data_IF_410318802857
#
_entry.id   IF_410318802857
#
_cell.length_a   1.000
_cell.length_b   1.000
_cell.length_c   1.000
_cell.angle_alpha   90.00
_cell.angle_beta   90.00
_cell.angle_gamma   90.00
#
_symmetry.space_group_name_H-M   'P 1'
#
loop_
_entity.id
_entity.type
_entity.pdbx_description
1 polymer ?
#
# COMPACT_ATOMS: atom_id res chain seq x y z
N UNK A 1 1.00 -32.67 -4.27
CA UNK A 1 1.65 -31.77 -4.26
C UNK A 1 0.86 -30.46 -4.05
N UNK A 2 0.40 -30.64 -2.73
CA UNK A 2 -0.28 -28.73 -2.58
C UNK A 2 0.30 -27.61 -3.16
N UNK A 3 -0.52 -27.02 -3.88
CA UNK A 3 0.06 -25.84 -4.34
C UNK A 3 -0.49 -25.39 -3.38
N UNK A 4 0.76 -24.48 -2.86
CA UNK A 4 1.25 -23.37 -1.66
C UNK A 4 1.00 -22.16 -2.43
N UNK A 5 -0.66 -22.15 -1.70
CA UNK A 5 -1.46 -20.57 -1.67
C UNK A 5 -0.99 -19.96 -3.70
N UNK A 6 -2.24 -20.19 -4.40
CA UNK A 6 -1.68 -19.47 -5.60
C UNK A 6 -1.59 -17.92 -5.05
N UNK A 7 -0.39 -17.45 -5.88
CA UNK A 7 0.00 -16.23 -5.39
C UNK A 7 -1.34 -15.10 -5.72
N UNK A 8 -1.97 -14.66 -4.57
CA UNK A 8 -2.66 -13.80 -3.91
C UNK A 8 -1.56 -12.39 -3.84
N UNK A 9 -1.03 -12.02 -5.03
CA UNK A 9 -0.67 -10.66 -5.37
C UNK A 9 -1.26 -10.11 -4.94
N UNK A 10 -0.90 -9.66 -3.15
CA UNK A 10 -1.95 -8.84 -2.95
C UNK A 10 -1.93 -7.05 -3.74
N UNK A 11 -3.32 -6.44 -4.01
CA UNK A 11 -3.15 -5.18 -4.95
C UNK A 11 -1.64 -4.64 -3.97
N UNK A 12 -1.77 -4.88 -2.68
CA UNK A 12 -0.56 -3.92 -1.91
C UNK A 12 1.16 -4.51 -2.11
N UNK A 13 0.98 -5.49 -2.97
CA UNK A 13 2.25 -5.92 -3.19
C UNK A 13 2.89 -5.38 -4.54
N UNK A 14 1.82 -4.95 -5.27
CA UNK A 14 2.02 -4.48 -6.92
C UNK A 14 3.15 -3.16 -7.18
N UNK A 15 3.84 -2.92 -7.54
CA UNK A 15 4.28 -1.98 -8.16
C UNK A 15 3.27 -0.60 -8.02
N UNK A 16 3.93 0.35 -7.45
CA UNK A 16 2.96 1.45 -7.97
C UNK A 16 2.35 2.24 -9.32
N UNK A 17 3.62 2.16 -9.79
CA UNK A 17 3.47 1.93 -11.64
C UNK A 17 3.19 1.24 -12.29
N UNK A 18 2.66 0.03 -11.57
CA UNK A 18 1.92 -1.15 -12.70
C UNK A 18 0.41 -0.61 -12.34
N UNK A 19 0.20 -0.44 -11.37
CA UNK A 19 -1.46 -0.01 -10.65
C UNK A 19 -1.79 0.78 -10.81
N UNK A 20 -1.48 2.46 -11.05
CA UNK A 20 -1.22 3.75 -11.01
C UNK A 20 -0.37 3.99 -11.90
N UNK A 21 -1.33 4.58 -12.98
CA UNK A 21 -0.68 5.55 -13.82
C UNK A 21 -0.22 6.86 -14.08
N UNK A 22 -0.32 7.19 -12.50
CA UNK A 22 -0.06 8.56 -12.40
C UNK A 22 1.33 8.81 -11.50
N UNK A 23 1.76 7.45 -11.01
CA UNK A 23 3.27 7.31 -10.66
C UNK A 23 3.78 6.47 -11.06
N UNK A 24 5.07 7.15 -11.22
CA UNK A 24 6.40 6.45 -11.70
C UNK A 24 7.16 5.71 -10.77
N UNK A 25 7.03 5.07 -9.38
CA UNK A 25 7.58 4.69 -8.60
C UNK A 25 7.22 3.21 -8.70
N UNK A 26 8.42 1.97 -8.64
CA UNK A 26 8.50 0.84 -8.89
C UNK A 26 8.10 0.59 -7.19
N UNK A 27 8.25 0.85 -6.30
CA UNK A 27 8.01 0.38 -4.58
C UNK A 27 6.47 -0.01 -4.70
N UNK A 28 6.47 -1.10 -4.17
CA UNK A 28 4.95 -1.63 -3.63
C UNK A 28 3.92 -0.65 -3.16
N UNK A 29 3.18 -0.60 -3.95
CA UNK A 29 1.36 0.21 -2.86
C UNK A 29 1.74 0.06 -1.55
N UNK A 30 2.13 -1.03 -0.33
CA UNK A 30 1.98 -0.88 0.70
C UNK A 30 3.22 -0.06 1.20
N UNK A 31 3.94 0.26 0.83
CA UNK A 31 5.80 0.63 0.92
C UNK A 31 5.42 1.97 0.76
N UNK A 32 4.52 3.13 -0.14
CA UNK A 32 4.73 3.82 -0.46
C UNK A 32 3.30 4.22 0.18
N UNK A 33 1.92 3.92 0.83
CA UNK A 33 1.62 4.21 1.77
C UNK A 33 1.97 4.50 3.13
N UNK A 34 3.05 2.96 3.78
CA UNK A 34 3.83 3.18 4.58
C UNK A 34 4.40 4.18 4.87
N UNK A 35 5.20 5.25 3.82
CA UNK A 35 6.34 6.18 3.81
C UNK A 35 5.27 7.66 4.02
N UNK A 36 3.70 7.37 3.49
CA UNK A 36 3.04 8.66 3.57
C UNK A 36 2.72 8.77 4.93
N UNK A 37 2.76 7.78 5.88
CA UNK A 37 2.09 7.49 7.16
C UNK A 37 3.28 7.87 7.98
N UNK A 38 4.42 7.58 7.40
CA UNK A 38 5.85 8.05 8.68
C UNK A 38 5.90 8.97 8.23
N UNK A 39 5.68 9.87 7.35
CA UNK A 39 6.30 11.55 7.30
C UNK A 39 5.03 12.18 8.07
N UNK A 40 3.67 11.62 8.01
CA UNK A 40 2.12 12.15 8.82
C UNK A 40 2.96 12.05 10.29
N UNK A 41 3.24 10.76 10.78
CA UNK A 41 3.34 10.65 12.06
C UNK A 41 4.99 10.99 12.56
N UNK A 42 5.83 11.77 11.81
CA UNK A 42 7.20 12.08 12.07
C UNK A 42 7.75 10.97 12.35
N UNK A 43 7.86 10.21 11.61
CA UNK A 43 8.47 8.86 11.93
C UNK A 43 7.94 7.88 13.03
N UNK A 44 7.23 8.02 13.59
CA UNK A 44 6.80 6.72 14.66
C UNK A 44 6.71 6.24 13.53
N UNK A 45 7.10 4.81 13.81
CA UNK A 45 6.48 3.55 13.26
C UNK A 45 5.34 2.83 14.27
N UNK A 46 5.24 3.09 15.79
CA UNK A 46 4.51 2.27 16.38
C UNK A 46 2.90 2.86 15.65
N UNK A 47 3.08 4.23 15.87
CA UNK A 47 1.85 5.08 14.97
C UNK A 47 1.08 4.82 13.64
N UNK A 48 2.14 4.30 12.86
CA UNK A 48 2.63 3.85 11.57
C UNK A 48 1.94 2.38 10.95
N UNK A 49 2.38 1.67 12.28
CA UNK A 49 1.79 0.62 12.13
C UNK A 49 0.18 0.27 12.61
N UNK A 50 0.13 0.78 13.83
CA UNK A 50 -1.66 1.57 14.05
C UNK A 50 -2.50 1.76 12.49
N UNK A 51 -1.79 2.47 12.05
CA UNK A 51 -2.75 3.29 10.97
C UNK A 51 -2.76 2.54 9.33
N UNK A 52 -1.38 1.82 9.51
CA UNK A 52 -1.26 0.45 8.28
C UNK A 52 -2.10 -0.75 8.31
N UNK A 53 -2.12 -0.96 9.64
CA UNK A 53 -3.23 -2.59 10.18
C UNK A 53 -4.69 -2.44 9.10
N UNK A 54 -5.32 -1.31 9.25
CA UNK A 54 -6.64 -1.37 8.72
C UNK A 54 -6.27 -1.38 7.24
N UNK A 55 -5.24 -1.14 6.52
CA UNK A 55 -5.00 -1.35 5.17
C UNK A 55 -4.82 -2.50 4.69
N UNK A 56 -4.50 -3.45 5.78
CA UNK A 56 -4.11 -4.74 5.36
C UNK A 56 -5.38 -5.70 5.12
N UNK A 57 -6.41 -4.97 5.59
CA UNK A 57 -7.90 -5.71 5.89
C UNK A 57 -9.08 -5.07 4.14
N UNK A 58 -8.71 -3.86 4.19
CA UNK A 58 -8.96 -2.85 3.30
C UNK A 58 -9.18 -3.84 1.35
N UNK A 59 -10.44 -3.55 0.64
CA UNK A 59 -10.35 -4.17 -0.58
C UNK A 59 -9.34 -3.32 -1.46
N UNK A 60 -9.02 -4.63 -2.78
CA UNK A 60 -8.53 -3.64 -3.67
C UNK A 60 -9.15 -1.76 -3.78
N UNK A 61 -10.04 -1.71 -4.14
CA UNK A 61 -10.78 -0.81 -4.30
C UNK A 61 -10.33 0.24 -3.69
N UNK A 62 -10.76 -0.20 -2.13
CA UNK A 62 -10.50 0.91 -0.73
C UNK A 62 -8.98 1.67 -0.59
N UNK A 63 -8.27 0.29 -1.22
CA UNK A 63 -6.44 0.74 -1.06
C UNK A 63 -6.54 1.68 -2.57
N UNK A 64 -6.98 1.37 -3.69
CA UNK A 64 -6.54 2.03 -4.66
C UNK A 64 -7.44 4.25 -4.39
N UNK A 65 -8.31 3.61 -3.82
CA UNK A 65 -8.98 5.00 -3.59
C UNK A 65 -8.29 5.75 -2.47
N UNK A 66 -7.45 5.00 -1.52
CA UNK A 66 -6.56 5.79 -0.48
C UNK A 66 -5.56 6.11 -0.81
N UNK A 67 -4.55 5.21 -1.97
CA UNK A 67 -3.65 5.65 -2.27
C UNK A 67 -3.86 6.98 -3.07
N UNK A 68 -5.00 7.13 -4.20
CA UNK A 68 -5.03 8.41 -5.05
C UNK A 68 -5.05 9.17 -4.34
N UNK A 69 -5.83 9.59 -2.72
CA UNK A 69 -5.84 10.41 -2.10
C UNK A 69 -5.03 11.09 -1.14
N UNK A 70 -3.88 10.02 -0.93
CA UNK A 70 -2.45 10.60 -0.07
C UNK A 70 -1.63 10.67 -0.90
N UNK A 71 -1.28 9.59 -1.92
CA UNK A 71 -0.01 9.57 -2.31
C UNK A 71 -0.08 10.60 -4.20
N UNK A 72 -1.10 10.39 -4.34
CA UNK A 72 -1.22 11.35 -5.67
C UNK A 72 -1.04 13.07 -5.14
N UNK A 73 -0.50 13.31 -6.00
CA UNK A 73 0.14 15.00 -5.91
C UNK A 73 0.11 15.78 -7.50
#
# INVERSE_FOLDING_TARGET
MASVDPEKTLFLDEPMNKVFDWSDSEAPVRDALWDYYMEKNSRDTIKTEEEMKPVLDMSDDEVKALAEKVLKK
#
